data_IF_876198291162
#
_entry.id   IF_876198291162
#
_cell.length_a   1.000
_cell.length_b   1.000
_cell.length_c   1.000
_cell.angle_alpha   90.00
_cell.angle_beta   90.00
_cell.angle_gamma   90.00
#
_symmetry.space_group_name_H-M   'P 1'
#
loop_
_entity.id
_entity.type
_entity.pdbx_description
1 polymer ?
#
# COMPACT_ATOMS: atom_id res chain seq x y z
N UNK A 1 6.44 -1.65 -10.00
CA UNK A 1 5.18 -1.73 -10.95
C UNK A 1 4.01 -1.60 -9.96
N UNK A 2 2.94 -0.96 -10.78
CA UNK A 2 1.27 -1.20 -9.75
C UNK A 2 0.57 -1.88 -10.40
N UNK A 3 0.02 -2.41 -9.43
CA UNK A 3 -1.02 -3.77 -9.54
C UNK A 3 -1.78 -4.02 -8.73
N UNK A 4 -2.55 -5.25 -8.78
CA UNK A 4 -3.75 -5.35 -7.40
C UNK A 4 -3.88 -7.09 -6.73
N UNK A 5 -3.80 -6.53 -5.65
CA UNK A 5 -3.43 -7.83 -4.70
C UNK A 5 -4.97 -7.82 -3.84
N UNK A 6 -5.47 -8.73 -3.89
CA UNK A 6 -6.71 -8.92 -2.98
C UNK A 6 -7.66 -8.28 -3.30
N UNK A 7 -7.88 -7.69 -4.48
CA UNK A 7 -8.82 -6.42 -4.97
C UNK A 7 -8.05 -5.27 -4.11
N UNK A 8 -7.28 -5.21 -3.89
CA UNK A 8 -6.51 -4.02 -3.12
C UNK A 8 -5.02 -3.47 -4.14
N UNK A 9 -4.80 -1.97 -4.56
CA UNK A 9 -3.80 -1.72 -5.63
C UNK A 9 -2.71 -1.86 -4.56
N UNK A 10 -1.42 -2.06 -5.53
CA UNK A 10 -0.49 -2.12 -5.07
C UNK A 10 0.85 -1.82 -5.60
N UNK A 11 1.96 -1.02 -5.18
CA UNK A 11 3.51 -0.72 -5.93
C UNK A 11 4.66 -1.74 -5.47
N UNK A 12 4.39 -2.85 -5.98
CA UNK A 12 5.39 -3.85 -6.02
C UNK A 12 7.04 -3.20 -6.50
N UNK A 13 8.19 -3.50 -5.76
CA UNK A 13 9.80 -3.92 -6.02
C UNK A 13 9.79 -5.07 -5.85
N UNK A 14 10.95 -5.37 -7.12
CA UNK A 14 11.18 -6.52 -7.09
C UNK A 14 12.95 -6.77 -6.64
N UNK A 15 13.04 -7.56 -5.63
CA UNK A 15 14.30 -7.65 -5.00
C UNK A 15 15.31 -7.58 -6.38
N UNK A 16 16.38 -6.66 -6.03
CA UNK A 16 17.68 -6.99 -6.73
C UNK A 16 17.72 -8.45 -6.16
N UNK A 17 18.18 -9.78 -7.20
CA UNK A 17 18.37 -10.90 -7.05
C UNK A 17 19.92 -10.78 -6.08
N UNK A 18 20.01 -11.10 -4.77
CA UNK A 18 21.39 -11.69 -4.87
C UNK A 18 22.39 -12.72 -5.60
N UNK A 19 23.48 -12.62 -5.95
CA UNK A 19 24.05 -13.49 -6.68
C UNK A 19 23.81 -15.22 -6.32
N UNK A 20 22.55 -15.46 -7.22
CA UNK A 20 22.04 -16.74 -6.27
C UNK A 20 21.39 -17.14 -7.19
N UNK A 21 21.26 -18.96 -7.67
CA UNK A 21 20.75 -18.98 -9.21
C UNK A 21 19.09 -19.69 -8.90
N UNK A 22 18.40 -18.49 -9.71
CA UNK A 22 17.41 -18.96 -10.18
C UNK A 22 15.95 -18.37 -10.46
N UNK A 23 15.39 -18.41 -10.94
CA UNK A 23 13.75 -17.29 -11.20
C UNK A 23 13.04 -18.07 -10.01
N UNK A 24 13.21 -18.88 -9.63
CA UNK A 24 12.24 -19.98 -8.56
C UNK A 24 12.60 -19.42 -7.08
N UNK A 25 13.85 -19.38 -6.79
CA UNK A 25 14.24 -18.56 -5.74
C UNK A 25 13.53 -17.18 -5.17
N UNK A 26 14.14 -16.56 -6.56
CA UNK A 26 13.39 -15.01 -6.52
C UNK A 26 11.76 -15.20 -6.43
N UNK A 27 10.91 -16.42 -6.63
CA UNK A 27 9.35 -15.98 -5.97
C UNK A 27 9.36 -16.53 -5.12
N UNK A 28 9.96 -16.95 -4.14
CA UNK A 28 10.48 -17.80 -2.75
C UNK A 28 10.60 -16.56 -2.10
N UNK A 29 11.48 -15.33 -2.50
CA UNK A 29 12.03 -14.36 -1.76
C UNK A 29 11.07 -13.90 -0.62
N UNK A 30 11.64 -13.09 0.48
CA UNK A 30 10.76 -12.50 1.78
C UNK A 30 10.27 -11.24 0.78
N UNK A 31 8.78 -10.75 0.86
CA UNK A 31 8.39 -9.56 0.74
C UNK A 31 8.01 -8.87 1.86
N UNK A 32 8.21 -7.93 2.32
CA UNK A 32 7.91 -7.01 3.37
C UNK A 32 6.76 -6.05 2.21
N UNK A 33 5.56 -6.28 3.15
CA UNK A 33 4.46 -5.05 2.81
C UNK A 33 4.40 -3.96 3.40
N UNK A 34 4.56 -2.95 3.01
CA UNK A 34 4.46 -1.77 3.38
C UNK A 34 3.35 -0.55 3.18
N UNK A 35 2.58 -0.40 4.45
CA UNK A 35 1.91 0.67 4.67
C UNK A 35 2.36 2.18 4.82
N UNK A 36 1.94 2.81 3.74
CA UNK A 36 2.71 4.18 3.38
C UNK A 36 2.14 4.94 4.70
N UNK A 37 2.89 6.32 4.80
CA UNK A 37 2.57 7.21 6.09
C UNK A 37 1.08 7.89 5.91
N UNK A 38 1.38 8.74 6.89
CA UNK A 38 -0.03 9.58 6.78
C UNK A 38 -1.43 9.61 7.11
N UNK A 39 -0.69 8.41 8.29
CA UNK A 39 -1.67 8.14 10.10
C UNK A 39 -3.30 7.86 9.16
N UNK A 40 -3.05 6.88 7.82
CA UNK A 40 -4.46 6.26 7.27
C UNK A 40 -5.37 7.42 6.44
N UNK A 41 -4.88 8.53 7.05
CA UNK A 41 -6.28 9.46 6.76
C UNK A 41 -5.47 10.53 4.82
N UNK A 42 -4.38 10.54 4.94
CA UNK A 42 -3.79 10.82 3.94
C UNK A 42 -2.74 9.94 2.66
N UNK A 43 -2.48 10.13 1.99
CA UNK A 43 -1.68 8.94 1.10
C UNK A 43 -1.51 8.64 -0.25
N UNK A 44 -0.74 7.87 -0.56
CA UNK A 44 -0.78 6.52 -1.56
C UNK A 44 0.82 6.56 -1.97
N UNK A 45 0.37 5.70 -3.15
CA UNK A 45 1.31 4.81 -4.13
C UNK A 45 2.65 5.71 -4.30
N UNK A 46 2.11 7.47 -5.00
CA UNK A 46 3.05 8.64 -5.36
C UNK A 46 3.81 8.82 -4.22
N UNK A 47 3.61 8.39 -2.79
CA UNK A 47 4.71 9.43 -1.95
C UNK A 47 6.08 9.37 -2.08
N UNK A 48 6.87 10.11 -2.43
CA UNK A 48 8.09 9.51 -2.64
C UNK A 48 8.76 9.23 -1.41
N UNK A 49 8.51 9.32 -0.21
CA UNK A 49 9.28 8.98 0.86
C UNK A 49 8.92 7.61 1.26
N UNK A 50 7.56 6.81 0.53
CA UNK A 50 7.13 5.35 0.41
C UNK A 50 8.10 5.09 -0.49
N UNK A 51 8.15 5.51 -1.93
CA UNK A 51 8.70 4.99 -2.80
C UNK A 51 10.35 4.59 -2.64
N UNK A 52 11.10 6.06 -2.45
CA UNK A 52 12.68 5.34 -2.13
C UNK A 52 13.16 4.67 -0.87
N UNK A 53 12.33 4.71 0.11
CA UNK A 53 12.52 3.14 0.80
C UNK A 53 12.21 2.17 0.20
N UNK A 54 11.04 1.97 -0.43
CA UNK A 54 11.18 0.35 -1.05
C UNK A 54 11.81 0.25 -2.04
N UNK A 55 12.21 1.20 -3.12
CA UNK A 55 13.30 1.17 -3.77
C UNK A 55 14.72 0.59 -2.94
N UNK A 56 14.79 1.64 -1.98
CA UNK A 56 16.27 1.07 -1.67
C UNK A 56 16.45 -0.25 -1.32
N UNK A 57 15.64 -0.81 -0.42
CA UNK A 57 15.40 -1.75 0.83
C UNK A 57 15.10 -3.28 -0.93
N UNK A 58 14.72 -2.91 -1.93
CA UNK A 58 14.54 -3.90 -3.42
C UNK A 58 15.73 -3.86 -3.74
N UNK A 59 16.58 -2.79 -4.00
CA UNK A 59 18.34 -3.00 -4.45
C UNK A 59 18.91 -3.78 -3.17
N UNK A 60 18.69 -3.93 -1.72
CA UNK A 60 19.37 -4.86 -0.82
C UNK A 60 18.64 -6.14 -0.90
N UNK A 61 17.85 -6.81 -1.80
CA UNK A 61 17.48 -7.81 -1.71
C UNK A 61 15.81 -7.98 -0.92
N UNK A 62 15.94 -6.98 -0.85
CA UNK A 62 14.32 -6.93 -0.06
C UNK A 62 12.87 -6.79 -0.88
N UNK A 63 12.10 -7.43 -1.61
CA UNK A 63 10.77 -7.73 -2.27
C UNK A 63 10.02 -6.78 -1.72
N UNK A 64 9.48 -5.89 -1.85
CA UNK A 64 8.62 -4.87 -1.35
C UNK A 64 7.60 -4.83 -2.01
N UNK A 65 6.22 -4.88 -1.11
CA UNK A 65 4.80 -4.24 -1.69
C UNK A 65 3.98 -3.19 -1.13
N UNK A 66 4.40 -1.87 -1.32
CA UNK A 66 3.44 -0.95 -1.04
C UNK A 66 1.76 -0.99 -1.72
N UNK A 67 1.14 -0.42 -0.44
CA UNK A 67 -0.28 -0.54 0.15
C UNK A 67 -0.75 0.71 -0.37
N UNK A 68 -1.93 0.64 -1.33
CA UNK A 68 -2.80 1.72 -1.44
C UNK A 68 -4.17 1.29 -0.88
N UNK A 69 -3.63 1.77 0.48
CA UNK A 69 -4.96 0.94 1.56
C UNK A 69 -6.27 2.53 1.53
N UNK A 70 -7.63 1.80 1.57
CA UNK A 70 -8.53 2.96 1.69
C UNK A 70 -8.23 3.89 3.24
N UNK A 71 -8.57 5.64 2.42
CA UNK A 71 -8.08 6.14 3.70
C UNK A 71 -9.54 6.59 4.82
N UNK A 72 -9.42 6.64 5.75
CA UNK A 72 -9.85 7.24 6.60
C UNK A 72 -10.56 9.13 7.00
N UNK A 73 -11.46 9.21 7.06
CA UNK A 73 -12.22 10.65 7.13
C UNK A 73 -10.86 11.83 8.16
N UNK A 74 -10.86 12.84 7.60
CA UNK A 74 -9.25 13.46 8.23
C UNK A 74 -10.09 13.55 9.70
N UNK A 75 -9.32 13.05 10.50
CA UNK A 75 -9.30 12.59 12.29
C UNK A 75 -9.78 13.89 13.03
N UNK A 76 -10.07 15.42 12.38
CA UNK A 76 -10.32 16.59 13.04
C UNK A 76 -12.15 16.56 12.49
N UNK A 77 -12.28 16.30 11.74
CA UNK A 77 -13.33 16.65 10.93
C UNK A 77 -14.68 15.59 11.11
N UNK A 78 -14.44 15.09 11.53
CA UNK A 78 -15.52 13.55 11.98
C UNK A 78 -15.66 13.70 13.70
N UNK A 79 -15.27 15.05 13.87
CA UNK A 79 -15.56 15.34 15.71
C UNK A 79 -16.27 16.53 15.79
N UNK A 80 -16.50 17.51 14.51
CA UNK A 80 -16.84 18.90 14.50
C UNK A 80 -18.00 18.83 13.75
N UNK A 81 -18.42 17.90 12.49
CA UNK A 81 -19.67 18.00 12.10
C UNK A 81 -20.95 17.89 12.33
N UNK A 82 -21.16 18.62 13.99
CA UNK A 82 -22.73 19.06 13.95
C UNK A 82 -22.91 20.13 13.65
N UNK A 83 -21.75 20.81 12.97
CA UNK A 83 -21.82 22.50 12.57
C UNK A 83 -21.50 23.05 11.22
N UNK A 84 -22.12 23.02 10.48
CA UNK A 84 -22.21 23.66 9.00
C UNK A 84 -21.27 23.57 8.23
N UNK A 85 -21.14 23.15 7.04
CA UNK A 85 -21.06 23.86 5.79
C UNK A 85 -20.02 24.54 6.06
N UNK A 86 -18.66 23.97 5.84
CA UNK A 86 -17.26 25.36 5.43
C UNK A 86 -17.09 25.03 3.79
N UNK A 87 -16.64 26.08 3.03
CA UNK A 87 -16.58 25.15 1.61
C UNK A 87 -15.36 24.85 1.24
N UNK A 88 -14.85 24.98 0.21
CA UNK A 88 -13.78 23.95 -0.37
C UNK A 88 -12.53 24.07 0.78
N UNK A 89 -12.16 23.11 1.69
CA UNK A 89 -11.21 22.97 1.92
C UNK A 89 -10.27 22.10 0.76
N UNK A 90 -9.23 23.02 0.30
CA UNK A 90 -8.54 22.16 -1.06
C UNK A 90 -8.52 20.15 -0.50
N UNK A 91 -8.32 19.74 -1.65
CA UNK A 91 -8.51 18.37 -1.82
C UNK A 91 -7.25 17.99 -1.07
N UNK A 92 -6.32 18.13 0.00
CA UNK A 92 -5.36 17.53 0.79
C UNK A 92 -5.35 15.91 0.99
N UNK A 93 -5.26 15.34 -0.16
CA UNK A 93 -4.79 14.15 -0.44
C UNK A 93 -5.59 13.64 -1.57
N UNK A 94 -4.86 13.50 -2.64
CA UNK A 94 -5.44 12.59 -4.01
C UNK A 94 -6.49 11.27 -2.95
N UNK A 95 -7.57 11.34 -3.09
CA UNK A 95 -8.12 10.15 -2.45
C UNK A 95 -7.21 8.99 -3.43
N UNK A 96 -7.43 7.68 -2.71
CA UNK A 96 -6.19 6.77 -3.58
C UNK A 96 -6.77 6.61 -5.19
N UNK A 97 -6.03 6.18 -6.16
CA UNK A 97 -5.62 6.14 -7.32
C UNK A 97 -7.13 5.80 -8.01
N UNK A 98 -7.74 5.10 -7.03
CA UNK A 98 -8.70 4.29 -7.79
C UNK A 98 -10.70 5.24 -7.27
N UNK A 99 -10.47 6.09 -6.55
CA UNK A 99 -11.81 6.55 -6.22
C UNK A 99 -12.40 5.53 -5.29
N UNK A 100 -11.82 4.43 -4.30
CA UNK A 100 -12.34 3.95 -3.31
C UNK A 100 -12.67 4.93 -2.54
N UNK A 101 -14.21 4.30 -2.00
CA UNK A 101 -14.76 5.70 -0.80
C UNK A 101 -13.64 5.38 0.59
N UNK A 102 -13.79 6.22 1.23
CA UNK A 102 -13.51 6.44 2.26
C UNK A 102 -13.97 5.29 3.47
N UNK A 103 -13.03 5.27 4.38
CA UNK A 103 -13.48 3.25 5.44
C UNK A 103 -12.93 3.87 6.91
N UNK A 104 -13.68 3.97 7.61
CA UNK A 104 -13.22 3.67 9.35
C UNK A 104 -12.71 2.70 9.35
N UNK A 105 -11.82 2.78 10.68
CA UNK A 105 -11.17 1.89 11.52
C UNK A 105 -12.00 0.40 11.89
N UNK A 106 -12.20 -0.65 11.20
CA UNK A 106 -10.86 -1.21 10.42
C UNK A 106 -10.59 -0.87 8.89
N UNK A 107 -11.38 -0.77 8.49
CA UNK A 107 -11.24 -1.14 6.49
C UNK A 107 -9.68 -0.50 6.04
N UNK A 108 -8.74 0.72 6.77
CA UNK A 108 -7.26 0.82 6.13
C UNK A 108 -6.57 -0.77 6.24
N UNK A 109 -6.88 -0.92 7.93
CA UNK A 109 -5.72 -2.57 8.03
C UNK A 109 -6.31 -3.56 7.11
N UNK A 110 -7.88 -3.99 7.38
CA UNK A 110 -8.08 -5.13 6.50
C UNK A 110 -7.45 -4.99 5.28
N UNK A 111 -7.62 -3.83 4.36
CA UNK A 111 -7.14 -3.51 3.09
C UNK A 111 -5.06 -4.25 2.97
N UNK A 112 -4.65 -3.72 4.13
CA UNK A 112 -2.84 -4.23 3.87
C UNK A 112 -3.05 -5.51 4.67
N UNK A 113 -3.81 -6.16 5.43
CA UNK A 113 -4.48 -7.64 5.75
C UNK A 113 -4.59 -8.56 5.09
N UNK A 114 -5.27 -7.83 4.29
CA UNK A 114 -5.37 -8.99 2.73
C UNK A 114 -4.64 -8.81 1.66
N UNK A 115 -3.51 -7.92 1.62
CA UNK A 115 -2.43 -8.14 0.83
C UNK A 115 -1.32 -8.51 1.33
N UNK A 116 -1.01 -8.66 2.68
CA UNK A 116 -0.02 -9.84 3.31
C UNK A 116 -0.63 -11.05 3.40
N UNK A 117 -1.90 -11.13 3.50
CA UNK A 117 -2.50 -12.73 3.76
C UNK A 117 -2.32 -13.33 2.01
N UNK A 118 -2.42 -12.72 0.81
CA UNK A 118 -2.75 -12.83 -0.35
C UNK A 118 -0.84 -13.16 -0.58
N UNK A 119 -0.10 -12.28 0.24
CA UNK A 119 1.49 -12.29 -0.63
C UNK A 119 2.13 -13.51 0.52
N UNK A 120 1.71 -13.73 1.36
CA UNK A 120 2.17 -15.09 1.56
C UNK A 120 1.61 -16.39 1.14
N UNK A 121 0.76 -16.55 0.19
CA UNK A 121 0.57 -17.70 -0.43
C UNK A 121 1.82 -17.98 -1.17
N UNK A 122 2.42 -19.19 -1.51
CA UNK A 122 3.28 -19.89 -2.51
C UNK A 122 2.13 -19.97 -3.79
N UNK A 123 3.06 -18.99 -4.48
CA UNK A 123 2.65 -19.29 -5.95
C UNK A 123 3.08 -20.50 -5.90
N UNK A 124 2.08 -21.03 -7.14
CA UNK A 124 1.67 -23.17 -7.76
C UNK A 124 2.96 -22.95 -8.64
N UNK A 125 3.89 -23.71 -8.81
CA UNK A 125 4.66 -24.08 -9.81
C UNK A 125 3.90 -24.00 -11.04
N UNK A 126 4.49 -23.09 -11.98
CA UNK A 126 3.82 -23.38 -13.34
C UNK A 126 3.87 -24.75 -13.73
N UNK A 127 3.34 -25.60 -13.69
CA UNK A 127 3.24 -26.60 -14.66
C UNK A 127 3.33 -26.93 -16.02
#
# INVERSE_FOLDING_TARGET
>A
MDDVVAGVPVRRYAAAVPAGDGPEEARSAPVLVWAHGGGFFRGGLDQPEAHEVASALARRGVGVVTVDYRLTPWPLVGRVGRVASVGPVARVGRAGRDGRGRTRFPGPVDDVSAVWRTSRRPRPAVR
#
